data_IF_970265562723
#
_entry.id   IF_970265562723
#
_cell.length_a   1.000
_cell.length_b   1.000
_cell.length_c   1.000
_cell.angle_alpha   90.00
_cell.angle_beta   90.00
_cell.angle_gamma   90.00
#
_symmetry.space_group_name_H-M   'P 1'
#
loop_
_entity.id
_entity.type
_entity.pdbx_description
1 polymer ?
#
# COMPACT_ATOMS: atom_id res chain seq x y z
N UNK A 1 12.37 47.55 -6.51
CA UNK A 1 12.08 48.12 -7.66
C UNK A 1 10.78 47.16 -8.42
N UNK A 2 9.75 48.10 -9.01
CA UNK A 2 8.68 46.81 -9.17
C UNK A 2 8.96 46.32 -10.75
N UNK A 3 8.86 44.84 -10.74
CA UNK A 3 9.46 44.15 -11.71
C UNK A 3 8.59 44.49 -12.92
N UNK A 4 9.19 44.69 -14.10
CA UNK A 4 8.21 45.10 -16.03
C UNK A 4 7.09 43.49 -15.85
N UNK A 5 5.96 44.32 -16.17
CA UNK A 5 4.84 43.29 -16.68
C UNK A 5 5.58 42.06 -17.52
N UNK A 6 6.60 42.46 -18.50
CA UNK A 6 6.78 41.36 -18.84
C UNK A 6 8.18 40.20 -18.13
N UNK A 7 8.70 40.95 -16.79
CA UNK A 7 9.28 39.92 -16.19
C UNK A 7 8.02 39.19 -15.59
N UNK A 8 7.02 39.20 -14.77
CA UNK A 8 6.46 38.76 -14.20
C UNK A 8 5.60 37.41 -15.30
N UNK A 9 5.31 37.52 -16.23
CA UNK A 9 5.03 36.76 -17.08
C UNK A 9 5.58 35.91 -17.59
N UNK A 10 6.90 36.48 -17.75
CA UNK A 10 8.23 35.37 -18.08
C UNK A 10 8.40 33.96 -16.54
N UNK A 11 8.67 35.14 -15.49
CA UNK A 11 8.54 33.66 -14.22
C UNK A 11 7.15 33.03 -14.07
N UNK A 12 6.47 33.63 -14.16
CA UNK A 12 5.26 32.36 -13.97
C UNK A 12 5.21 31.52 -14.86
N UNK A 13 5.48 31.49 -16.33
CA UNK A 13 5.70 30.62 -17.64
C UNK A 13 7.09 29.69 -17.13
N UNK A 14 8.15 30.50 -16.38
CA UNK A 14 9.07 29.58 -16.01
C UNK A 14 9.25 28.65 -15.15
N UNK A 15 8.05 29.09 -13.84
CA UNK A 15 7.59 28.21 -13.21
C UNK A 15 6.62 27.21 -13.24
N UNK A 16 6.18 27.49 -14.43
CA UNK A 16 4.98 26.11 -14.93
C UNK A 16 6.10 25.29 -15.79
N UNK A 17 6.99 25.57 -16.46
CA UNK A 17 7.72 24.97 -17.64
C UNK A 17 8.69 23.91 -16.23
N UNK A 18 9.29 24.66 -15.69
CA UNK A 18 9.90 23.85 -14.41
C UNK A 18 9.19 22.63 -14.33
N UNK A 19 8.11 23.05 -13.44
CA UNK A 19 7.10 21.99 -12.75
C UNK A 19 6.56 20.86 -13.96
N UNK A 20 6.14 21.68 -14.80
CA UNK A 20 6.04 20.48 -16.19
C UNK A 20 7.26 19.69 -16.37
N UNK A 21 8.34 20.00 -16.32
CA UNK A 21 9.72 18.91 -16.63
C UNK A 21 9.56 18.19 -15.22
N UNK A 22 9.46 18.49 -14.32
CA UNK A 22 9.58 18.00 -12.84
C UNK A 22 8.20 17.01 -13.18
N UNK A 23 7.30 17.14 -13.14
CA UNK A 23 5.93 16.17 -13.20
C UNK A 23 6.14 14.74 -14.27
N UNK A 24 6.43 15.21 -15.50
CA UNK A 24 6.38 14.79 -16.57
C UNK A 24 7.70 13.83 -16.74
N UNK A 25 9.25 14.42 -16.75
CA UNK A 25 10.39 14.06 -17.08
C UNK A 25 11.02 13.40 -15.25
N UNK A 26 10.67 13.63 -14.23
CA UNK A 26 11.58 13.14 -13.05
C UNK A 26 12.23 14.05 -12.12
N UNK A 27 12.43 13.50 -11.32
CA UNK A 27 14.09 13.91 -10.36
C UNK A 27 14.84 12.72 -10.45
N UNK A 28 15.80 12.48 -11.21
CA UNK A 28 16.49 11.64 -11.13
C UNK A 28 18.27 12.27 -10.65
N UNK A 29 18.26 11.03 -9.08
CA UNK A 29 19.74 11.41 -8.12
C UNK A 29 20.08 10.35 -8.86
N UNK A 30 21.86 10.62 -8.92
CA UNK A 30 22.76 8.76 -9.23
C UNK A 30 22.99 9.33 -7.63
N UNK A 31 23.06 7.95 -7.23
CA UNK A 31 23.60 7.67 -6.02
C UNK A 31 24.98 6.40 -6.07
N UNK A 32 26.01 6.35 -6.10
CA UNK A 32 27.15 5.58 -6.53
C UNK A 32 26.89 5.20 -8.09
N UNK A 33 26.54 4.00 -8.66
CA UNK A 33 26.17 3.61 -9.87
C UNK A 33 24.72 3.37 -10.02
N UNK A 34 23.58 3.88 -9.27
CA UNK A 34 22.11 3.80 -9.33
C UNK A 34 21.96 4.88 -10.07
N UNK A 35 20.57 5.43 -11.03
CA UNK A 35 19.91 6.34 -11.41
C UNK A 35 18.39 6.14 -10.93
N UNK A 36 18.44 6.91 -9.94
CA UNK A 36 16.97 6.58 -8.81
C UNK A 36 16.18 7.64 -9.32
N UNK A 37 14.98 7.63 -9.88
CA UNK A 37 13.79 9.15 -9.71
C UNK A 37 12.70 8.56 -8.66
N UNK A 38 13.34 10.22 -7.15
CA UNK A 38 13.04 10.27 -6.31
C UNK A 38 11.42 10.31 -6.39
N UNK A 39 10.47 10.58 -7.78
CA UNK A 39 9.25 11.00 -7.47
C UNK A 39 8.64 9.82 -7.02
N UNK A 40 7.48 9.67 -6.83
CA UNK A 40 6.97 8.70 -6.58
C UNK A 40 5.88 7.90 -7.82
N UNK A 41 6.18 6.69 -7.54
CA UNK A 41 5.01 6.38 -8.55
C UNK A 41 3.88 6.10 -8.92
N UNK A 42 3.05 5.80 -9.89
CA UNK A 42 1.91 5.78 -9.79
C UNK A 42 1.35 4.63 -9.59
N UNK A 43 0.69 4.19 -8.05
CA UNK A 43 -0.24 3.27 -7.90
C UNK A 43 -1.32 2.91 -8.79
N UNK A 44 -1.05 2.42 -9.75
CA UNK A 44 -2.20 1.28 -10.59
C UNK A 44 -2.81 0.65 -10.00
N UNK A 45 -4.17 0.36 -10.48
CA UNK A 45 -4.95 -0.70 -9.79
C UNK A 45 -5.26 -2.19 -10.64
N UNK A 46 -5.55 -3.20 -10.40
CA UNK A 46 -5.66 -4.51 -10.89
C UNK A 46 -5.95 -4.48 -12.50
N UNK A 47 -6.86 -3.67 -12.78
CA UNK A 47 -7.29 -3.89 -14.27
C UNK A 47 -5.85 -3.37 -15.08
N UNK A 48 -5.40 -2.36 -14.99
CA UNK A 48 -3.83 -1.77 -15.26
C UNK A 48 -2.81 -2.43 -14.97
N UNK A 49 -2.32 -3.21 -13.56
CA UNK A 49 -0.84 -3.85 -14.26
C UNK A 49 -0.56 -5.23 -14.18
N UNK A 50 -2.14 -5.65 -13.64
CA UNK A 50 -2.20 -7.34 -13.30
C UNK A 50 -3.21 -7.49 -12.10
N UNK A 51 -3.34 -8.90 -11.97
CA UNK A 51 -3.65 -9.33 -10.40
C UNK A 51 -3.30 -10.60 -10.34
N UNK A 52 -2.91 -10.82 -9.03
CA UNK A 52 -2.49 -12.24 -8.12
C UNK A 52 -4.15 -12.61 -7.90
N UNK A 53 -4.64 -13.98 -8.52
CA UNK A 53 -5.49 -14.89 -7.75
C UNK A 53 -4.60 -16.11 -7.00
N UNK A 54 -5.65 -15.99 -5.68
CA UNK A 54 -5.39 -16.58 -4.83
C UNK A 54 -6.51 -17.88 -3.96
N UNK A 55 -6.25 -18.64 -4.49
CA UNK A 55 -7.53 -19.95 -3.76
C UNK A 55 -6.95 -20.46 -2.62
N UNK A 56 -7.16 -19.81 -1.75
CA UNK A 56 -7.11 -20.47 0.28
C UNK A 56 -8.69 -21.52 0.19
N UNK A 57 -7.91 -23.10 0.54
CA UNK A 57 -8.82 -23.92 0.35
C UNK A 57 -8.66 -24.16 1.88
N UNK A 58 -9.17 -24.19 2.34
CA UNK A 58 -9.85 -25.26 4.13
C UNK A 58 -8.88 -26.13 3.87
N UNK A 59 -7.68 -26.57 5.00
CA UNK A 59 -6.43 -27.74 4.37
C UNK A 59 -7.43 -29.11 5.42
N UNK A 60 -7.78 -29.88 4.49
CA UNK A 60 -8.37 -31.13 4.88
C UNK A 60 -7.36 -32.06 4.56
N UNK A 61 -6.51 -31.86 5.07
CA UNK A 61 -4.91 -33.41 4.83
C UNK A 61 -5.05 -33.82 6.35
N UNK A 62 -4.73 -34.83 6.42
CA UNK A 62 -4.27 -35.45 7.72
C UNK A 62 -2.81 -35.83 8.13
N UNK A 63 -2.57 -34.76 9.59
CA UNK A 63 -1.42 -35.28 9.72
C UNK A 63 -0.98 -36.27 10.99
N UNK A 64 0.17 -36.98 10.93
CA UNK A 64 0.36 -38.00 11.82
C UNK A 64 1.08 -37.28 13.44
N UNK A 65 -0.03 -37.47 13.86
CA UNK A 65 0.61 -37.57 15.14
C UNK A 65 1.54 -38.00 16.10
N UNK A 66 3.18 -37.56 16.09
CA UNK A 66 4.17 -38.25 16.58
C UNK A 66 3.74 -38.06 18.56
N UNK A 67 3.09 -39.19 18.83
CA UNK A 67 2.83 -38.85 19.85
C UNK A 67 3.97 -39.55 20.91
N UNK A 68 4.76 -38.81 21.36
CA UNK A 68 6.25 -38.77 22.25
C UNK A 68 6.11 -39.59 23.57
N UNK A 69 5.83 -41.44 23.41
CA UNK A 69 5.23 -41.95 24.64
C UNK A 69 6.64 -42.61 25.13
N UNK A 70 7.36 -41.36 25.81
CA UNK A 70 9.02 -42.46 26.73
C UNK A 70 7.84 -43.33 27.58
N UNK A 71 7.86 -45.17 27.39
CA UNK A 71 7.75 -45.42 28.21
C UNK A 71 7.96 -47.00 27.51
N UNK A 72 9.61 -47.87 27.91
CA UNK A 72 9.36 -49.25 28.29
C UNK A 72 9.09 -50.43 26.77
N UNK A 73 10.33 -50.77 26.55
CA UNK A 73 10.60 -51.74 25.79
C UNK A 73 10.22 -52.93 26.05
N UNK A 74 8.99 -53.53 25.37
CA UNK A 74 8.47 -55.15 25.25
C UNK A 74 8.20 -55.18 23.89
N UNK A 75 8.83 -56.48 23.19
CA UNK A 75 8.48 -56.74 21.55
C UNK A 75 7.29 -56.92 22.03
N UNK A 76 6.55 -56.42 20.71
CA UNK A 76 5.00 -57.04 19.86
C UNK A 76 5.11 -56.10 18.63
N UNK A 77 5.36 -57.05 17.50
CA UNK A 77 4.93 -56.21 15.91
C UNK A 77 3.50 -56.80 16.15
N UNK A 78 2.84 -55.70 16.47
CA UNK A 78 1.57 -55.42 15.58
C UNK A 78 1.06 -53.95 15.36
N UNK A 79 1.26 -53.62 14.19
CA UNK A 79 1.14 -52.80 13.28
C UNK A 79 0.39 -51.55 13.47
N UNK A 80 1.27 -50.73 14.77
CA UNK A 80 0.17 -49.25 14.94
C UNK A 80 -0.43 -48.76 13.66
N UNK A 81 -1.91 -48.65 13.48
CA UNK A 81 -2.78 -47.62 12.66
C UNK A 81 -2.22 -46.40 13.45
N UNK A 82 -1.22 -45.13 12.61
CA UNK A 82 -0.89 -43.99 13.06
C UNK A 82 -2.23 -43.01 12.79
N UNK A 83 -2.58 -42.79 14.40
CA UNK A 83 -3.86 -42.07 14.22
C UNK A 83 -3.43 -40.71 13.64
N UNK A 84 -4.12 -40.80 12.31
CA UNK A 84 -4.03 -39.42 11.49
C UNK A 84 -5.22 -38.94 11.76
N UNK A 85 -4.57 -37.78 12.49
CA UNK A 85 -5.64 -36.15 12.36
C UNK A 85 -6.01 -35.47 11.64
N UNK A 86 -7.45 -34.79 11.39
CA UNK A 86 -7.40 -34.02 10.60
C UNK A 86 -6.64 -33.17 11.31
N UNK A 87 -6.14 -31.73 9.90
CA UNK A 87 -5.60 -30.57 10.35
C UNK A 87 -6.41 -29.96 11.00
N UNK A 88 -7.59 -29.35 10.38
CA UNK A 88 -8.75 -28.92 10.85
C UNK A 88 -9.60 -29.72 11.58
N UNK A 89 -10.34 -29.77 12.83
CA UNK A 89 -11.05 -30.58 13.48
C UNK A 89 -12.84 -30.27 12.96
N UNK A 90 -13.79 -31.12 12.00
CA UNK A 90 -14.81 -30.53 12.09
C UNK A 90 -15.86 -29.83 12.78
N UNK A 91 -15.11 -29.66 14.42
CA UNK A 91 -15.89 -28.57 15.12
C UNK A 91 -15.69 -27.31 15.15
N UNK A 92 -14.56 -27.41 14.37
CA UNK A 92 -14.09 -25.80 14.07
C UNK A 92 -14.51 -25.08 12.89
N UNK A 93 -15.20 -26.14 11.56
CA UNK A 93 -15.52 -25.41 10.66
C UNK A 93 -16.84 -25.45 10.62
N UNK A 94 -17.13 -24.02 11.48
CA UNK A 94 -18.20 -23.02 11.39
C UNK A 94 -18.27 -21.82 10.82
N UNK A 95 -19.70 -21.43 10.19
CA UNK A 95 -19.71 -19.98 9.23
C UNK A 95 -19.11 -19.13 10.43
N UNK A 96 -19.15 -18.92 11.55
CA UNK A 96 -18.51 -18.02 12.66
C UNK A 96 -17.10 -17.87 12.39
N UNK A 97 -16.60 -18.64 12.54
CA UNK A 97 -14.97 -19.15 11.96
C UNK A 97 -14.42 -19.33 10.99
N UNK A 98 -15.69 -19.24 10.09
CA UNK A 98 -15.19 -19.02 8.66
C UNK A 98 -14.84 -17.14 8.45
N UNK A 99 -16.62 -16.53 8.62
CA UNK A 99 -16.17 -14.92 8.96
C UNK A 99 -15.13 -14.76 9.99
N UNK A 100 -14.94 -15.40 10.56
CA UNK A 100 -13.49 -14.57 11.38
C UNK A 100 -11.74 -14.61 10.83
N UNK A 101 -12.16 -16.27 10.35
CA UNK A 101 -11.07 -16.49 9.12
C UNK A 101 -10.78 -15.56 8.22
N UNK A 102 -11.69 -14.72 7.45
CA UNK A 102 -12.01 -13.55 6.40
C UNK A 102 -11.41 -12.80 7.39
N UNK A 103 -12.02 -11.79 8.13
CA UNK A 103 -11.82 -10.54 8.87
C UNK A 103 -9.93 -10.67 9.33
N UNK A 104 -9.63 -11.60 9.72
CA UNK A 104 -8.24 -12.14 9.68
C UNK A 104 -7.25 -12.05 8.30
N UNK A 105 -7.88 -12.49 7.59
CA UNK A 105 -6.98 -12.13 6.10
C UNK A 105 -7.15 -10.36 5.78
N UNK A 106 -7.96 -10.37 6.18
CA UNK A 106 -8.27 -8.58 5.45
C UNK A 106 -7.74 -7.65 6.49
N UNK A 107 -7.76 -7.85 8.16
CA UNK A 107 -6.68 -7.41 8.88
C UNK A 107 -5.48 -7.46 8.43
N UNK A 108 -4.81 -8.55 7.66
CA UNK A 108 -3.54 -8.89 7.43
C UNK A 108 -3.06 -7.69 6.17
N UNK A 109 -4.33 -7.94 5.17
CA UNK A 109 -3.95 -7.02 3.95
C UNK A 109 -3.60 -5.86 4.16
N UNK A 110 -4.97 -5.35 5.31
CA UNK A 110 -4.86 -4.12 5.83
C UNK A 110 -2.96 -3.66 6.21
N UNK A 111 -2.79 -4.55 6.90
CA UNK A 111 -1.60 -4.54 8.10
C UNK A 111 -0.34 -4.57 6.84
N UNK A 112 -0.55 -5.65 6.08
CA UNK A 112 0.47 -5.58 4.29
C UNK A 112 0.45 -4.11 3.40
N UNK A 113 -0.16 -3.33 3.39
CA UNK A 113 -0.58 -2.28 3.25
C UNK A 113 -0.91 -2.16 1.58
N UNK A 114 -1.69 -3.54 1.50
CA UNK A 114 -2.69 -3.68 0.18
C UNK A 114 -3.88 -3.01 0.51
N UNK A 115 -4.35 -2.45 -0.26
CA UNK A 115 -5.61 -1.76 -0.76
C UNK A 115 -6.41 -2.02 -1.93
N UNK A 116 -6.12 -2.37 -2.64
CA UNK A 116 -6.90 -2.94 -4.10
C UNK A 116 -6.74 -4.58 -3.80
N UNK A 117 -7.69 -5.00 -3.39
CA UNK A 117 -8.25 -6.49 -3.08
C UNK A 117 -9.79 -6.92 -3.28
N UNK A 118 -10.02 -8.07 -3.98
CA UNK A 118 -11.10 -8.36 -3.86
C UNK A 118 -11.08 -9.81 -3.07
N UNK A 119 -12.45 -10.02 -2.27
CA UNK A 119 -12.07 -11.06 -1.32
C UNK A 119 -14.01 -11.53 -1.27
N UNK A 120 -13.97 -12.70 -1.40
CA UNK A 120 -15.12 -13.77 -1.55
C UNK A 120 -14.84 -15.05 -0.86
N UNK A 121 -15.95 -15.38 -0.05
CA UNK A 121 -15.64 -16.90 1.13
C UNK A 121 -17.05 -17.24 0.28
N UNK A 122 -16.61 -18.94 0.45
CA UNK A 122 -17.58 -19.37 0.36
C UNK A 122 -17.86 -19.94 1.31
N UNK A 123 -19.74 -19.77 1.66
CA UNK A 123 -20.37 -20.14 2.67
C UNK A 123 -20.34 -21.30 3.29
N UNK A 124 -20.41 -22.30 2.09
CA UNK A 124 -20.46 -23.80 1.95
C UNK A 124 -18.99 -24.46 3.25
N UNK A 125 -18.31 -24.01 2.34
CA UNK A 125 -16.80 -24.96 2.46
C UNK A 125 -16.07 -23.99 2.85
N UNK A 126 -15.95 -22.83 3.27
CA UNK A 126 -15.14 -22.24 4.09
C UNK A 126 -14.24 -21.58 2.82
N UNK A 127 -13.80 -22.28 2.03
CA UNK A 127 -12.77 -21.66 0.79
C UNK A 127 -12.92 -20.25 0.75
N UNK A 128 -11.67 -19.74 0.52
CA UNK A 128 -11.21 -18.04 0.50
C UNK A 128 -10.71 -17.76 -0.93
N UNK A 129 -11.78 -17.35 -1.90
CA UNK A 129 -10.71 -16.64 -3.33
C UNK A 129 -10.62 -14.99 -2.94
N UNK A 130 -9.30 -15.26 -3.36
CA UNK A 130 -8.74 -13.45 -3.26
C UNK A 130 -8.07 -13.19 -4.82
N UNK A 131 -8.72 -11.82 -4.94
CA UNK A 131 -7.53 -11.58 -5.96
C UNK A 131 -6.71 -10.08 -5.68
N UNK A 132 -5.84 -10.03 -5.92
CA UNK A 132 -4.68 -9.18 -5.77
C UNK A 132 -4.44 -8.34 -6.58
N UNK A 133 -3.63 -7.09 -6.14
CA UNK A 133 -2.69 -6.33 -7.30
C UNK A 133 -1.35 -6.52 -7.12
N UNK A 134 -0.93 -7.01 -8.47
CA UNK A 134 0.50 -7.64 -8.57
C UNK A 134 1.55 -6.44 -8.24
N UNK A 135 2.18 -6.93 -7.18
CA UNK A 135 3.48 -6.56 -6.95
C UNK A 135 4.85 -7.07 -6.59
N UNK A 136 5.99 -6.88 -6.23
CA UNK A 136 7.40 -7.80 -6.29
C UNK A 136 6.53 -8.10 -4.94
N UNK A 137 6.41 -7.70 -4.01
CA UNK A 137 5.86 -8.94 -2.78
C UNK A 137 4.55 -9.48 -2.62
N UNK A 138 4.17 -9.65 -3.09
CA UNK A 138 2.57 -10.37 -4.06
C UNK A 138 2.88 -11.84 -2.96
N UNK A 139 4.14 -12.38 -3.50
CA UNK A 139 4.16 -14.12 -3.09
C UNK A 139 4.09 -13.93 -1.44
N UNK A 140 4.89 -13.13 -1.40
CA UNK A 140 5.62 -13.08 0.44
C UNK A 140 3.85 -12.44 0.70
N UNK A 141 3.36 -11.47 0.89
CA UNK A 141 1.90 -11.59 1.19
C UNK A 141 0.85 -12.86 1.35
N UNK A 142 0.69 -13.69 -0.09
CA UNK A 142 0.26 -14.63 -0.22
C UNK A 142 0.41 -15.93 1.48
N UNK A 143 2.29 -16.04 1.09
CA UNK A 143 2.44 -16.88 2.09
C UNK A 143 2.21 -16.33 3.50
N UNK A 144 1.72 -15.23 3.70
CA UNK A 144 0.84 -14.78 5.28
C UNK A 144 -0.13 -15.30 5.27
N UNK A 145 -0.61 -15.48 4.49
CA UNK A 145 -2.60 -15.58 4.55
C UNK A 145 -2.84 -16.60 4.77
N UNK A 146 -1.84 -17.47 4.26
CA UNK A 146 -2.27 -18.85 4.62
C UNK A 146 -2.24 -19.16 5.92
N UNK A 147 -1.31 -18.81 6.52
CA UNK A 147 -0.40 -18.78 7.91
C UNK A 147 -1.42 -19.17 8.96
N UNK A 148 -1.72 -19.79 10.04
CA UNK A 148 -2.39 -19.65 10.93
C UNK A 148 -2.58 -18.94 11.99
N UNK A 149 -1.08 -18.37 12.21
CA UNK A 149 -0.67 -17.61 13.16
C UNK A 149 -0.12 -17.81 14.91
N UNK A 150 -0.31 -19.30 15.12
CA UNK A 150 -0.11 -19.74 16.22
C UNK A 150 0.72 -19.71 17.14
N UNK A 151 1.62 -18.83 17.68
CA UNK A 151 2.94 -18.88 18.57
C UNK A 151 2.98 -19.36 20.15
N UNK A 152 4.04 -19.99 19.70
CA UNK A 152 4.16 -20.90 21.13
C UNK A 152 5.91 -20.71 21.51
N UNK A 153 5.95 -20.71 22.82
CA UNK A 153 7.31 -21.14 23.39
C UNK A 153 7.01 -22.55 24.28
N UNK A 154 7.53 -23.46 23.50
CA UNK A 154 7.29 -24.68 24.50
C UNK A 154 8.90 -25.53 25.30
N UNK A 155 8.89 -26.29 25.74
CA UNK A 155 9.89 -26.73 26.41
C UNK A 155 10.40 -27.41 24.96
N UNK A 156 11.67 -28.12 24.81
CA UNK A 156 12.24 -28.85 23.59
C UNK A 156 12.27 -30.36 23.69
N UNK A 157 12.26 -30.35 25.26
CA UNK A 157 12.42 -32.30 25.50
C UNK A 157 10.75 -32.27 25.47
N UNK A 158 9.86 -32.13 26.59
CA UNK A 158 8.74 -32.13 27.06
C UNK A 158 7.51 -32.00 26.10
N UNK A 159 8.01 -31.31 25.22
CA UNK A 159 7.04 -30.20 24.22
C UNK A 159 5.53 -29.58 25.06
N UNK A 160 6.20 -29.76 26.21
CA UNK A 160 5.16 -28.95 26.98
C UNK A 160 5.19 -27.18 26.76
N UNK A 161 3.77 -26.53 26.50
CA UNK A 161 3.64 -24.83 25.83
C UNK A 161 3.81 -24.57 26.99
N UNK A 162 4.53 -23.37 27.04
CA UNK A 162 5.09 -22.28 28.12
C UNK A 162 4.20 -20.80 27.92
N UNK A 163 4.61 -20.39 26.86
CA UNK A 163 3.46 -19.60 26.35
C UNK A 163 2.90 -19.62 25.16
N UNK A 164 1.77 -18.97 25.03
CA UNK A 164 1.19 -19.03 23.93
C UNK A 164 0.86 -17.73 23.73
N UNK A 165 -0.15 -17.35 22.65
CA UNK A 165 -0.40 -15.82 21.78
C UNK A 165 -1.06 -15.23 22.88
N UNK A 166 -2.02 -15.75 23.82
CA UNK A 166 -2.40 -14.86 24.70
C UNK A 166 -1.72 -13.96 25.64
N UNK A 167 0.08 -14.53 25.67
CA UNK A 167 0.30 -13.83 26.46
C UNK A 167 1.52 -12.45 25.54
N UNK A 168 1.05 -12.48 24.15
CA UNK A 168 1.98 -11.57 23.05
C UNK A 168 0.88 -10.39 23.41
N UNK A 169 1.30 -8.98 23.52
CA UNK A 169 0.86 -7.83 23.37
C UNK A 169 1.26 -7.51 21.87
N UNK A 170 2.28 -7.37 21.55
CA UNK A 170 2.72 -6.98 19.99
C UNK A 170 4.22 -7.88 19.43
N UNK A 171 4.25 -8.01 18.25
CA UNK A 171 5.57 -8.25 17.43
C UNK A 171 5.83 -6.88 16.68
N UNK A 172 6.88 -6.38 16.69
CA UNK A 172 7.21 -5.31 16.02
C UNK A 172 8.77 -5.66 15.34
N UNK A 173 8.49 -5.31 13.85
CA UNK A 173 10.47 -5.15 13.35
C UNK A 173 11.19 -4.30 13.86
N UNK A 174 12.27 -4.58 14.25
CA UNK A 174 13.65 -3.36 14.13
C UNK A 174 14.88 -3.94 13.12
N UNK A 175 15.58 -3.17 13.49
CA UNK A 175 16.81 -3.13 13.12
C UNK A 175 17.83 -2.11 14.01
N UNK A 176 19.47 -2.82 14.06
CA UNK A 176 20.52 -2.05 14.39
C UNK A 176 21.64 -2.49 13.82
N UNK A 177 22.49 -1.50 13.64
CA UNK A 177 23.42 -1.48 13.28
C UNK A 177 24.88 -1.92 14.02
N UNK A 178 25.44 -3.13 13.45
CA UNK A 178 26.37 -3.67 13.92
C UNK A 178 27.82 -3.23 13.19
N UNK A 179 29.12 -3.78 13.77
CA UNK A 179 30.04 -3.47 12.94
C UNK A 179 30.21 -4.31 11.47
N UNK A 180 29.79 -5.73 11.67
CA UNK A 180 29.24 -6.11 10.13
C UNK A 180 28.22 -5.84 9.48
N UNK A 181 27.71 -5.25 9.94
CA UNK A 181 26.04 -4.61 8.95
C UNK A 181 24.97 -4.28 9.40
N UNK A 182 24.11 -4.44 8.45
CA UNK A 182 22.80 -4.58 9.35
C UNK A 182 21.82 -5.52 9.74
N UNK A 183 21.74 -5.50 11.21
CA UNK A 183 20.64 -6.54 11.14
C UNK A 183 19.65 -6.10 11.49
N UNK A 184 18.30 -7.45 11.31
CA UNK A 184 17.18 -7.19 11.38
C UNK A 184 16.77 -7.95 12.30
N UNK A 185 15.52 -7.33 13.32
CA UNK A 185 15.25 -8.87 14.56
C UNK A 185 13.56 -8.64 14.30
N UNK A 186 13.04 -9.32 14.75
CA UNK A 186 11.13 -9.38 15.80
C UNK A 186 11.47 -9.21 17.04
N UNK A 187 10.68 -8.23 17.67
CA UNK A 187 10.74 -7.92 18.65
C UNK A 187 9.34 -8.29 19.50
N UNK A 188 9.47 -9.41 20.49
CA UNK A 188 8.43 -9.85 20.88
C UNK A 188 8.22 -9.74 21.87
N UNK A 189 7.00 -8.52 22.09
CA UNK A 189 6.62 -8.09 23.45
C UNK A 189 5.75 -8.91 24.43
N UNK A 190 5.56 -8.46 25.27
CA UNK A 190 4.62 -9.67 26.21
C UNK A 190 4.05 -8.68 26.79
N UNK A 191 2.50 -9.26 27.25
CA UNK A 191 1.67 -8.31 27.55
C UNK A 191 1.74 -8.36 29.58
N UNK A 192 1.57 -7.91 30.45
CA UNK A 192 1.71 -8.10 31.81
C UNK A 192 1.55 -9.19 32.59
N UNK A 193 0.98 -10.33 31.85
CA UNK A 193 1.19 -11.63 32.59
C UNK A 193 1.87 -12.97 31.66
N UNK A 194 2.43 -12.29 30.44
CA UNK A 194 3.01 -13.17 29.45
C UNK A 194 4.46 -12.74 30.01
N UNK A 195 4.85 -11.52 30.56
CA UNK A 195 5.81 -10.64 31.16
C UNK A 195 6.14 -11.71 32.31
N UNK A 196 6.13 -11.78 33.59
CA UNK A 196 6.10 -12.59 34.46
C UNK A 196 5.82 -13.57 34.37
N UNK A 197 5.57 -15.04 33.67
CA UNK A 197 5.79 -15.98 33.22
C UNK A 197 7.01 -15.74 32.46
N UNK A 198 7.18 -15.18 31.52
CA UNK A 198 8.65 -15.35 30.80
C UNK A 198 9.56 -14.78 31.79
N UNK A 199 9.88 -14.25 32.84
CA UNK A 199 10.43 -13.84 33.74
C UNK A 199 10.89 -15.46 34.88
N UNK A 200 9.97 -16.39 34.77
CA UNK A 200 10.02 -16.84 35.49
C UNK A 200 10.79 -18.25 34.79
N UNK A 201 10.14 -18.35 33.29
CA UNK A 201 10.82 -19.25 32.69
C UNK A 201 12.34 -19.37 31.96
N UNK A 202 12.56 -17.62 31.87
CA UNK A 202 14.10 -17.48 31.42
C UNK A 202 14.79 -17.28 32.97
N UNK A 203 14.38 -18.02 33.86
CA UNK A 203 15.12 -18.25 35.42
C UNK A 203 15.26 -19.73 35.35
N UNK A 204 14.42 -20.19 34.98
CA UNK A 204 14.47 -21.89 34.94
C UNK A 204 15.21 -22.57 33.62
N UNK A 205 15.32 -21.99 32.32
CA UNK A 205 16.14 -22.43 31.26
C UNK A 205 16.90 -21.49 30.90
N UNK A 206 18.32 -21.32 32.29
CA UNK A 206 19.14 -20.68 32.01
C UNK A 206 19.96 -21.68 31.23
N UNK A 207 21.42 -21.69 31.46
CA UNK A 207 22.64 -22.85 31.38
C UNK A 207 22.63 -22.68 33.01
N UNK A 208 23.18 -23.76 33.21
CA UNK A 208 23.69 -24.37 34.56
C UNK A 208 24.54 -25.27 34.68
N UNK A 209 25.69 -25.41 35.47
CA UNK A 209 26.59 -26.39 35.79
C UNK A 209 26.19 -26.89 36.78
N UNK A 210 26.11 -28.42 36.27
CA UNK A 210 26.31 -29.38 37.41
C UNK A 210 27.26 -29.71 38.59
N UNK A 211 27.33 -30.86 39.36
CA UNK A 211 28.36 -30.80 40.34
C UNK A 211 29.37 -31.40 39.46
N UNK A 212 29.22 -32.30 38.75
CA UNK A 212 30.32 -32.92 37.65
C UNK A 212 31.39 -31.88 36.78
N UNK A 213 30.11 -30.53 36.64
CA UNK A 213 31.46 -29.38 35.60
C UNK A 213 30.65 -29.15 34.29
N UNK A 214 29.36 -30.17 34.13
CA UNK A 214 29.04 -30.48 32.76
C UNK A 214 28.06 -29.10 32.37
N UNK A 215 28.03 -28.15 31.41
CA UNK A 215 26.89 -27.61 31.10
C UNK A 215 25.41 -28.21 30.94
N UNK A 216 24.78 -28.03 31.99
CA UNK A 216 22.83 -28.94 31.16
C UNK A 216 22.01 -27.36 31.01
N UNK A 217 21.80 -27.10 30.57
CA UNK A 217 21.24 -26.64 29.83
C UNK A 217 19.27 -27.08 29.22
N UNK A 218 18.32 -27.17 30.00
CA UNK A 218 16.95 -26.84 29.42
C UNK A 218 16.92 -26.02 28.55
N UNK A 219 16.40 -26.38 26.86
CA UNK A 219 16.34 -25.01 25.90
C UNK A 219 14.66 -25.12 25.64
N UNK A 220 14.71 -24.13 25.33
CA UNK A 220 13.20 -24.08 24.77
C UNK A 220 13.26 -23.63 23.51
N UNK A 221 12.16 -23.72 22.95
CA UNK A 221 11.89 -23.89 21.43
C UNK A 221 10.69 -22.55 21.12
N UNK A 222 11.21 -21.59 20.16
CA UNK A 222 9.81 -20.59 19.89
C UNK A 222 9.16 -20.87 18.13
N UNK A 223 7.96 -21.29 18.35
CA UNK A 223 7.29 -22.06 17.43
C UNK A 223 6.36 -20.90 17.08
N UNK A 224 6.22 -20.90 15.28
CA UNK A 224 5.02 -20.47 14.40
C UNK A 224 4.06 -21.21 14.10
N UNK A 225 3.10 -21.82 13.80
CA UNK A 225 2.28 -22.91 13.61
C UNK A 225 2.90 -24.07 13.28
N UNK A 226 3.72 -24.88 14.62
CA UNK A 226 4.19 -25.85 14.79
C UNK A 226 5.77 -25.62 14.42
N UNK A 227 6.03 -25.19 13.59
CA UNK A 227 7.81 -25.22 13.07
C UNK A 227 8.36 -23.89 14.16
N UNK A 228 9.15 -24.81 14.19
CA UNK A 228 10.30 -24.14 15.36
C UNK A 228 11.35 -23.07 14.47
N UNK A 229 11.20 -21.60 14.70
CA UNK A 229 11.87 -20.97 14.32
C UNK A 229 13.31 -20.47 15.06
N UNK A 230 13.75 -20.50 16.28
CA UNK A 230 14.75 -20.85 17.20
C UNK A 230 13.81 -21.66 18.14
N UNK A 231 15.69 -22.55 18.36
CA UNK A 231 15.84 -23.26 19.78
C UNK A 231 16.85 -22.48 20.61
N UNK A 232 16.79 -22.37 21.64
CA UNK A 232 17.75 -21.19 22.17
C UNK A 232 17.53 -21.83 23.89
N UNK A 233 18.37 -21.23 24.69
CA UNK A 233 18.74 -21.45 25.78
C UNK A 233 18.90 -19.80 26.41
N UNK A 234 18.13 -18.95 27.62
CA UNK A 234 18.50 -17.80 28.57
C UNK A 234 19.61 -17.94 28.67
N UNK A 235 20.56 -16.40 28.41
CA UNK A 235 21.85 -16.41 29.14
C UNK A 235 21.66 -15.26 30.38
N UNK A 236 20.51 -14.79 30.61
CA UNK A 236 19.98 -14.26 31.91
C UNK A 236 18.27 -14.10 31.99
N UNK A 237 18.11 -13.72 33.10
CA UNK A 237 16.44 -13.58 33.03
C UNK A 237 16.47 -12.26 32.70
N UNK A 238 14.99 -12.21 31.88
CA UNK A 238 14.47 -11.73 30.60
C UNK A 238 13.11 -10.73 31.64
N UNK A 239 13.60 -9.68 32.56
CA UNK A 239 12.39 -8.69 33.02
C UNK A 239 11.84 -7.77 32.32
N UNK A 240 12.39 -7.28 31.15
CA UNK A 240 11.87 -6.33 30.68
C UNK A 240 10.40 -6.97 29.92
N UNK A 241 10.47 -7.96 29.53
CA UNK A 241 8.97 -8.85 28.94
C UNK A 241 9.32 -8.69 27.60
N UNK A 242 10.47 -8.84 26.94
CA UNK A 242 10.82 -8.39 25.53
C UNK A 242 11.39 -9.33 25.28
N UNK A 243 11.49 -10.14 23.85
CA UNK A 243 12.41 -11.46 23.36
C UNK A 243 12.27 -10.93 22.01
N UNK A 244 14.20 -10.70 21.60
CA UNK A 244 14.55 -10.04 20.38
C UNK A 244 14.69 -11.14 19.26
N UNK A 245 14.26 -11.19 18.40
CA UNK A 245 14.79 -12.56 17.65
C UNK A 245 15.58 -12.25 16.36
N UNK A 246 16.47 -12.24 16.18
CA UNK A 246 17.09 -12.17 14.79
C UNK A 246 17.04 -12.68 13.73
N UNK A 247 16.88 -12.25 12.38
CA UNK A 247 16.48 -12.86 11.29
C UNK A 247 17.39 -12.62 10.28
N UNK A 248 17.59 -13.66 9.69
CA UNK A 248 19.17 -13.85 9.03
C UNK A 248 19.99 -13.18 9.80
N UNK A 249 21.71 -12.84 9.11
CA UNK A 249 22.61 -12.54 9.92
C UNK A 249 22.88 -10.88 9.04
N UNK A 250 23.36 -10.43 10.01
CA UNK A 250 24.01 -8.93 9.41
C UNK A 250 24.54 -8.73 8.65
N UNK A 251 23.86 -7.56 7.75
CA UNK A 251 24.20 -7.79 6.07
C UNK A 251 24.57 -5.96 5.83
N UNK A 252 25.34 -6.11 5.00
CA UNK A 252 25.64 -4.93 4.35
C UNK A 252 25.26 -4.64 3.06
N UNK A 253 24.58 -5.67 2.67
CA UNK A 253 23.62 -5.86 1.21
C UNK A 253 22.52 -5.82 1.36
N UNK A 254 21.97 -4.45 0.71
CA UNK A 254 20.92 -3.40 0.74
C UNK A 254 19.58 -4.66 0.15
N UNK A 255 19.65 -5.52 -0.60
CA UNK A 255 18.82 -6.75 -1.49
C UNK A 255 18.34 -7.41 -0.21
N UNK A 256 19.33 -8.12 0.85
CA UNK A 256 19.32 -8.76 1.75
C UNK A 256 18.71 -8.31 3.17
N UNK A 257 19.01 -7.24 3.25
CA UNK A 257 18.17 -6.39 4.02
C UNK A 257 16.88 -6.31 3.79
N UNK A 258 16.78 -5.95 2.53
CA UNK A 258 15.24 -5.40 2.07
C UNK A 258 14.27 -7.20 2.65
N UNK A 259 15.13 -8.68 1.80
CA UNK A 259 14.57 -9.36 2.16
C UNK A 259 13.98 -9.76 3.96
N UNK A 260 15.22 -9.61 4.18
CA UNK A 260 14.92 -9.72 5.95
C UNK A 260 13.66 -8.73 6.11
N UNK A 261 13.85 -7.57 6.11
CA UNK A 261 12.68 -7.29 6.35
C UNK A 261 11.31 -7.47 5.95
N UNK A 262 11.13 -7.72 4.68
CA UNK A 262 10.29 -8.43 4.18
C UNK A 262 9.51 -9.63 4.88
N UNK A 263 10.49 -11.02 5.23
CA UNK A 263 10.42 -12.16 6.06
C UNK A 263 9.53 -11.45 7.55
N UNK A 264 10.61 -10.68 8.16
CA UNK A 264 10.11 -10.03 9.69
C UNK A 264 8.61 -9.25 9.58
N UNK A 265 8.47 -8.51 8.87
CA UNK A 265 7.32 -7.80 8.17
C UNK A 265 6.40 -8.48 8.16
N UNK A 266 6.28 -10.04 7.56
CA UNK A 266 5.16 -10.74 7.44
C UNK A 266 4.94 -11.21 8.55
N UNK A 267 5.83 -12.11 9.56
CA UNK A 267 6.18 -12.40 10.80
C UNK A 267 5.31 -11.61 11.72
N UNK A 268 5.47 -10.38 11.61
CA UNK A 268 4.55 -9.55 12.54
C UNK A 268 3.25 -9.00 12.02
N UNK A 269 3.09 -9.39 11.16
CA UNK A 269 1.64 -8.51 10.80
C UNK A 269 0.98 -10.33 10.87
N UNK A 270 1.62 -11.65 11.12
CA UNK A 270 0.45 -12.65 10.83
C UNK A 270 0.36 -13.08 12.67
N UNK A 271 1.31 -12.52 13.43
CA UNK A 271 1.46 -12.50 14.69
C UNK A 271 0.54 -11.88 15.50
N UNK A 272 0.52 -10.01 14.93
CA UNK A 272 -0.46 -9.45 15.69
C UNK A 272 -1.57 -8.86 15.22
N UNK A 273 -2.27 -9.66 13.70
CA UNK A 273 -3.47 -9.54 13.53
C UNK A 273 -4.76 -10.95 14.21
N UNK A 274 -4.08 -11.82 14.57
CA UNK A 274 -4.48 -12.43 15.60
C UNK A 274 -4.28 -14.41 15.00
N UNK A 275 -4.65 -15.12 15.93
CA UNK A 275 -4.42 -16.38 15.23
C UNK A 275 -6.01 -17.04 14.39
N UNK A 276 -5.74 -17.33 13.07
CA UNK A 276 -7.07 -17.87 12.17
C UNK A 276 -7.43 -19.03 13.25
N UNK A 277 -8.95 -19.17 13.45
CA UNK A 277 -9.12 -20.54 13.42
C UNK A 277 -9.47 -21.30 12.82
N UNK A 278 -8.83 -21.81 11.03
CA UNK A 278 -9.06 -22.87 10.28
C UNK A 278 -7.96 -22.23 9.63
N UNK A 279 -7.23 -23.70 9.86
CA UNK A 279 -5.77 -23.48 8.45
C UNK A 279 -6.33 -23.80 7.04
N UNK A 280 -5.37 -22.87 7.09
CA UNK A 280 -5.91 -22.77 5.31
C UNK A 280 -4.46 -23.11 4.07
N UNK A 281 -4.87 -23.95 3.03
CA UNK A 281 -3.76 -24.16 2.14
C UNK A 281 -3.96 -23.39 1.09
N UNK A 282 -2.77 -22.76 0.54
CA UNK A 282 -2.73 -22.38 -1.28
C UNK A 282 -2.93 -23.22 -2.15
N UNK A 283 -4.02 -23.41 -2.59
CA UNK A 283 -4.86 -24.48 -3.53
C UNK A 283 -4.50 -23.84 -4.95
N UNK A 284 -4.34 -22.69 -5.40
CA UNK A 284 -4.58 -21.66 -6.80
C UNK A 284 -3.68 -20.53 -6.77
N UNK A 285 -2.30 -20.74 -7.10
CA UNK A 285 -1.70 -19.15 -7.07
C UNK A 285 -1.20 -18.63 -8.77
N UNK A 286 -2.00 -17.78 -9.23
CA UNK A 286 -1.95 -18.05 -10.96
C UNK A 286 -1.80 -16.22 -10.92
N UNK A 287 -1.04 -15.60 -11.70
CA UNK A 287 -0.95 -14.47 -12.33
C UNK A 287 -1.64 -14.40 -13.46
N UNK A 288 -2.56 -13.46 -13.16
CA UNK A 288 -3.09 -12.71 -14.51
C UNK A 288 -3.18 -11.25 -15.46
N UNK A 289 -2.60 -11.58 -16.41
CA UNK A 289 -1.88 -9.99 -17.04
C UNK A 289 -3.02 -9.24 -16.62
N UNK A 290 -2.73 -7.99 -17.10
CA UNK A 290 -3.69 -7.40 -17.12
C UNK A 290 -4.75 -6.82 -18.24
N UNK A 291 -6.03 -6.63 -17.71
CA UNK A 291 -6.94 -6.29 -19.12
C UNK A 291 -5.92 -5.15 -20.12
N UNK A 292 -5.97 -4.08 -19.83
CA UNK A 292 -5.18 -3.39 -20.57
C UNK A 292 -3.48 -3.58 -20.97
N UNK A 293 -2.98 -4.11 -22.13
CA UNK A 293 -1.82 -4.69 -22.41
C UNK A 293 -1.06 -3.08 -22.62
N UNK A 294 0.20 -3.41 -22.27
CA UNK A 294 1.25 -2.58 -22.16
C UNK A 294 1.26 -1.33 -23.81
N UNK A 295 0.69 -2.08 -24.81
CA UNK A 295 0.61 -1.35 -25.98
C UNK A 295 -1.14 -0.57 -26.21
N UNK A 296 -1.79 -0.66 -25.37
CA UNK A 296 -2.84 -0.16 -25.15
C UNK A 296 -3.13 0.85 -24.25
N UNK A 297 -2.29 0.78 -22.64
CA UNK A 297 -1.82 1.86 -22.35
C UNK A 297 -1.26 2.87 -23.15
N UNK A 298 -0.26 2.78 -23.80
CA UNK A 298 0.72 3.83 -24.95
C UNK A 298 -0.35 4.24 -25.69
N UNK A 299 -1.22 3.40 -26.24
CA UNK A 299 -2.56 4.10 -27.09
C UNK A 299 -3.17 5.24 -26.54
N UNK A 300 -3.41 4.84 -25.48
CA UNK A 300 -4.24 5.52 -24.66
C UNK A 300 -3.78 7.08 -24.26
N UNK A 301 -2.43 7.30 -24.12
CA UNK A 301 -1.49 8.18 -23.93
C UNK A 301 -1.22 9.04 -25.63
N UNK A 302 -1.10 8.63 -26.30
CA UNK A 302 -1.06 9.23 -27.64
C UNK A 302 -2.45 9.49 -28.11
N UNK A 303 -3.79 8.88 -27.70
CA UNK A 303 -4.54 9.40 -28.00
C UNK A 303 -4.98 11.01 -27.24
N UNK A 304 -4.56 10.64 -26.26
CA UNK A 304 -4.76 12.26 -24.84
C UNK A 304 -3.85 13.05 -25.75
N UNK A 305 -2.75 12.41 -26.20
CA UNK A 305 -1.60 13.98 -26.18
C UNK A 305 -2.43 14.66 -27.59
N UNK A 306 -2.55 13.99 -28.09
CA UNK A 306 -3.58 14.34 -29.73
C UNK A 306 -4.56 14.95 -29.42
N UNK A 307 -5.90 14.60 -28.39
CA UNK A 307 -6.52 15.20 -28.12
C UNK A 307 -6.40 17.09 -27.40
N UNK A 308 -5.47 16.33 -26.21
CA UNK A 308 -4.59 17.81 -25.76
C UNK A 308 -4.06 19.02 -26.80
N UNK A 309 -3.42 18.48 -27.49
CA UNK A 309 -2.83 19.09 -28.74
C UNK A 309 -3.68 19.91 -29.90
N UNK A 310 -4.73 19.33 -30.06
CA UNK A 310 -5.60 20.31 -30.97
C UNK A 310 -6.46 20.98 -30.16
N UNK A 311 -6.66 20.83 -28.72
CA UNK A 311 -7.20 21.71 -28.06
C UNK A 311 -6.52 23.23 -27.56
N UNK A 312 -5.05 22.56 -27.27
CA UNK A 312 -3.84 23.63 -27.85
C UNK A 312 -4.15 24.62 -28.87
N UNK A 313 -4.23 23.74 -29.78
CA UNK A 313 -4.16 24.62 -31.32
C UNK A 313 -5.53 25.22 -31.70
N UNK A 314 -6.63 25.18 -31.30
CA UNK A 314 -8.01 25.85 -31.23
C UNK A 314 -8.04 27.09 -30.24
N UNK A 315 -7.44 27.02 -29.01
CA UNK A 315 -7.24 27.69 -28.05
C UNK A 315 -6.16 29.07 -29.19
N UNK A 316 -4.87 28.64 -29.25
CA UNK A 316 -3.77 29.50 -30.20
C UNK A 316 -4.84 29.96 -31.00
N UNK A 317 -5.13 29.72 -31.98
CA UNK A 317 -5.65 30.12 -33.16
C UNK A 317 -7.08 31.01 -32.89
N UNK A 318 -8.21 30.86 -31.80
CA UNK A 318 -9.31 31.40 -31.91
C UNK A 318 -8.10 32.50 -30.73
N UNK A 319 -7.94 32.22 -29.92
CA UNK A 319 -7.53 33.72 -29.15
C UNK A 319 -5.78 34.60 -29.23
N UNK A 320 -5.33 34.13 -30.11
CA UNK A 320 -3.72 34.63 -30.46
C UNK A 320 -3.18 34.49 -29.35
N UNK A 321 -2.06 35.48 -28.95
CA UNK A 321 -1.46 35.21 -28.04
C UNK A 321 -1.58 35.29 -26.44
N UNK A 322 -3.18 35.34 -26.25
CA UNK A 322 -3.59 35.43 -25.36
C UNK A 322 -3.76 33.63 -25.13
N UNK A 323 -4.41 33.09 -26.05
CA UNK A 323 -4.66 31.93 -26.51
C UNK A 323 -3.18 30.96 -25.89
N UNK A 324 -2.25 31.79 -26.59
CA UNK A 324 -1.02 31.04 -26.26
C UNK A 324 -0.17 30.66 -24.77
N UNK A 325 -0.68 31.85 -24.46
CA UNK A 325 -0.33 31.89 -22.62
C UNK A 325 -1.39 30.92 -21.77
N UNK A 326 -2.35 30.69 -22.04
CA UNK A 326 -3.42 30.08 -21.55
C UNK A 326 -3.17 28.56 -21.82
N UNK A 327 -2.98 28.14 -22.94
CA UNK A 327 -2.36 26.82 -23.15
C UNK A 327 -1.17 26.48 -22.70
N UNK A 328 -0.37 27.16 -22.40
CA UNK A 328 0.83 27.02 -21.54
C UNK A 328 0.14 26.67 -19.87
N UNK A 329 -0.45 27.51 -19.61
CA UNK A 329 -1.31 27.07 -18.41
C UNK A 329 -1.92 25.76 -18.37
N UNK A 330 -2.71 25.71 -18.84
CA UNK A 330 -3.27 24.51 -19.58
C UNK A 330 -2.73 23.06 -19.09
N UNK A 331 -1.44 23.12 -19.78
CA UNK A 331 -0.16 21.98 -20.01
C UNK A 331 0.18 21.99 -18.71
N UNK A 332 0.55 23.26 -17.72
CA UNK A 332 1.04 23.15 -16.47
C UNK A 332 -0.40 22.59 -15.54
N UNK A 333 -1.04 22.94 -16.06
CA UNK A 333 -2.41 22.29 -15.00
C UNK A 333 -2.52 20.62 -14.96
N UNK A 334 -2.16 20.39 -16.40
CA UNK A 334 -2.13 18.55 -16.36
C UNK A 334 -1.02 18.01 -15.59
N UNK A 335 -0.19 18.94 -15.28
CA UNK A 335 1.48 18.58 -14.79
C UNK A 335 1.14 18.59 -13.39
N UNK A 336 0.20 19.68 -12.77
CA UNK A 336 0.26 19.46 -11.54
C UNK A 336 -0.75 18.71 -11.20
N UNK A 337 -2.19 18.69 -11.75
CA UNK A 337 -2.67 17.42 -11.44
C UNK A 337 -1.83 16.15 -11.29
N UNK A 338 -1.19 15.83 -12.25
CA UNK A 338 -0.90 14.57 -12.29
C UNK A 338 0.25 14.29 -11.46
N UNK A 339 1.13 15.48 -11.22
CA UNK A 339 1.78 15.20 -9.75
C UNK A 339 1.00 15.11 -8.68
N UNK A 340 -0.17 15.99 -8.16
CA UNK A 340 -1.05 16.06 -6.87
C UNK A 340 -1.40 14.18 -7.18
N UNK A 341 -1.95 13.58 -7.92
CA UNK A 341 -2.41 12.55 -7.96
C UNK A 341 -1.00 11.89 -7.11
N UNK A 342 0.14 11.34 -7.66
CA UNK A 342 1.34 10.90 -7.57
C UNK A 342 1.52 10.96 -6.07
N UNK A 343 1.83 12.10 -5.36
CA UNK A 343 1.90 12.97 -3.81
C UNK A 343 0.49 12.22 -3.03
N UNK A 344 -0.49 12.39 -3.47
CA UNK A 344 -2.04 11.64 -2.63
C UNK A 344 -1.71 10.25 -2.67
N UNK A 345 -0.57 9.65 -3.35
CA UNK A 345 -1.19 8.06 -3.08
C UNK A 345 -2.29 7.25 -3.95
N UNK A 346 -2.73 7.88 -4.91
CA UNK A 346 -4.28 7.54 -5.29
C UNK A 346 -4.24 6.65 -6.26
N UNK A 347 -4.68 5.35 -6.01
CA UNK A 347 -4.97 4.47 -6.65
C UNK A 347 -5.66 4.79 -7.99
N UNK A 348 -4.93 4.92 -9.49
CA UNK A 348 -5.58 4.70 -10.72
C UNK A 348 -6.02 3.62 -10.98
N UNK A 349 -7.44 3.60 -11.23
CA UNK A 349 -8.24 2.83 -11.45
C UNK A 349 -8.70 3.12 -13.38
N UNK A 350 -9.15 2.01 -14.30
CA UNK A 350 -9.81 2.48 -15.51
C UNK A 350 -10.66 3.40 -15.06
N UNK A 351 -11.23 3.49 -14.35
CA UNK A 351 -12.55 5.08 -13.98
C UNK A 351 -11.70 6.10 -13.46
N UNK A 352 -10.50 5.79 -12.95
CA UNK A 352 -10.05 7.02 -12.23
C UNK A 352 -8.93 8.09 -13.75
N UNK A 353 -9.00 6.80 -14.49
CA UNK A 353 -8.24 7.28 -15.69
C UNK A 353 -9.60 8.14 -16.57
N UNK A 354 -10.67 7.94 -16.57
CA UNK A 354 -11.60 8.66 -16.78
C UNK A 354 -11.77 10.44 -16.43
N UNK A 355 -11.81 10.24 -14.38
CA UNK A 355 -12.19 11.39 -13.84
C UNK A 355 -10.98 12.08 -14.32
N UNK A 356 -9.55 11.56 -14.50
CA UNK A 356 -8.18 12.62 -15.08
C UNK A 356 -9.02 13.29 -16.56
N UNK A 357 -9.52 12.81 -17.13
CA UNK A 357 -9.67 13.30 -18.48
C UNK A 357 -11.27 14.22 -18.22
N UNK A 358 -12.20 13.85 -17.41
CA UNK A 358 -13.44 15.02 -17.30
C UNK A 358 -12.40 16.20 -16.31
N UNK A 359 -11.58 16.01 -15.10
CA UNK A 359 -10.99 16.62 -15.03
C UNK A 359 -10.40 18.15 -15.29
N UNK A 360 -9.13 17.38 -16.34
CA UNK A 360 -8.99 17.98 -17.87
C UNK A 360 -9.46 18.77 -18.41
N UNK A 361 -10.87 18.36 -18.79
CA UNK A 361 -11.72 19.20 -19.59
C UNK A 361 -12.52 20.19 -18.55
N UNK A 362 -12.98 19.64 -17.51
CA UNK A 362 -13.45 20.69 -17.02
C UNK A 362 -12.81 22.35 -16.37
N UNK A 363 -11.22 22.07 -16.57
CA UNK A 363 -10.69 23.00 -16.48
C UNK A 363 -10.47 23.75 -17.94
N UNK A 364 -10.25 23.48 -19.06
CA UNK A 364 -9.95 23.61 -20.31
C UNK A 364 -11.68 24.35 -20.45
N UNK A 365 -12.70 24.00 -19.86
CA UNK A 365 -13.88 24.89 -20.42
C UNK A 365 -14.10 25.55 -19.38
N UNK A 366 -13.55 25.87 -18.28
CA UNK A 366 -13.86 26.88 -17.61
C UNK A 366 -12.72 27.93 -17.86
N UNK A 367 -11.62 27.47 -18.55
CA UNK A 367 -11.01 28.78 -19.18
C UNK A 367 -11.13 29.37 -20.62
N UNK A 368 -12.10 28.51 -21.44
CA UNK A 368 -12.66 28.82 -22.63
C UNK A 368 -14.01 30.00 -22.42
N UNK A 369 -14.74 29.30 -21.25
CA UNK A 369 -15.83 30.51 -20.45
C UNK A 369 -15.24 31.67 -20.61
N UNK A 370 -14.16 32.07 -19.40
CA UNK A 370 -13.46 33.23 -19.18
C UNK A 370 -12.91 33.78 -20.41
N UNK A 371 -12.03 33.24 -21.03
CA UNK A 371 -11.40 33.57 -22.48
C UNK A 371 -12.43 34.08 -23.14
N UNK A 372 -13.64 33.63 -23.82
CA UNK A 372 -14.97 34.35 -24.32
C UNK A 372 -14.78 35.41 -24.11
N UNK A 373 -15.89 35.65 -22.62
CA UNK A 373 -16.35 36.87 -22.13
C UNK A 373 -15.47 37.80 -21.94
N UNK A 374 -13.93 37.60 -21.79
CA UNK A 374 -13.10 38.83 -22.14
C UNK A 374 -12.77 38.84 -23.71
N UNK A 375 -13.06 38.03 -24.40
CA UNK A 375 -13.08 38.37 -25.79
C UNK A 375 -14.35 39.00 -26.14
N UNK A 376 -15.49 39.10 -25.84
CA UNK A 376 -16.72 39.89 -25.94
C UNK A 376 -16.61 41.10 -25.57
N UNK A 377 -16.17 41.31 -23.96
CA UNK A 377 -15.91 42.66 -23.36
C UNK A 377 -15.13 43.76 -24.35
N UNK A 378 -14.13 42.76 -24.56
CA UNK A 378 -13.15 43.38 -25.73
C UNK A 378 -13.16 44.13 -27.37
N UNK A 379 -14.49 43.13 -27.37
CA UNK A 379 -15.12 43.99 -28.99
C UNK A 379 -15.95 45.16 -28.57
N UNK A 380 -16.74 45.11 -27.69
CA UNK A 380 -17.74 46.09 -27.17
C UNK A 380 -17.32 47.50 -26.50
N UNK A 381 -15.96 47.43 -25.71
CA UNK A 381 -15.65 48.40 -25.39
C UNK A 381 -14.06 48.31 -25.46
N UNK A 382 -12.74 49.34 -24.90
CA UNK A 382 -11.60 49.47 -25.09
C UNK A 382 -11.24 48.41 -23.65
N UNK A 383 -10.96 47.20 -23.58
CA UNK A 383 -10.32 46.55 -22.24
C UNK A 383 -9.48 46.95 -21.53
N UNK A 384 -9.96 47.45 -20.60
CA UNK A 384 -9.32 48.08 -19.38
C UNK A 384 -8.69 47.11 -18.04
N UNK A 385 -7.58 47.00 -17.41
CA UNK A 385 -7.73 45.82 -15.87
C UNK A 385 -8.41 46.44 -15.23
N UNK A 386 -9.59 47.47 -15.04
CA UNK A 386 -11.18 47.30 -13.98
C UNK A 386 -11.87 46.77 -14.59
N UNK A 387 -12.17 46.41 -15.99
CA UNK A 387 -12.89 46.17 -16.42
C UNK A 387 -13.01 44.16 -17.13
N UNK A 388 -11.36 43.91 -17.05
CA UNK A 388 -11.25 42.26 -16.84
C UNK A 388 -11.62 41.84 -15.16
N UNK A 389 -11.15 42.54 -14.48
CA UNK A 389 -10.93 42.59 -13.34
C UNK A 389 -12.60 42.17 -12.72
N UNK A 390 -13.44 43.01 -13.22
CA UNK A 390 -15.20 42.51 -12.96
C UNK A 390 -15.52 41.64 -13.55
N UNK A 391 -15.02 41.09 -15.10
CA UNK A 391 -15.20 39.89 -16.03
C UNK A 391 -14.72 38.70 -15.03
N UNK A 392 -13.15 38.48 -14.68
CA UNK A 392 -12.99 37.27 -13.41
C UNK A 392 -14.16 37.22 -11.96
N UNK A 393 -13.99 38.53 -11.71
CA UNK A 393 -15.55 38.25 -10.55
C UNK A 393 -16.46 38.09 -11.19
N UNK A 394 -17.30 38.20 -11.87
CA UNK A 394 -18.71 37.51 -12.28
C UNK A 394 -18.50 36.39 -12.51
N UNK A 395 -17.42 35.69 -13.68
CA UNK A 395 -17.83 34.35 -14.00
C UNK A 395 -16.95 33.39 -12.66
N UNK A 396 -16.39 33.81 -12.35
CA UNK A 396 -15.80 33.00 -10.66
C UNK A 396 -17.21 33.01 -9.95
N UNK A 397 -18.53 33.57 -10.01
CA UNK A 397 -19.20 33.01 -9.17
C UNK A 397 -19.97 32.00 -10.07
N UNK A 398 -20.39 32.41 -11.60
CA UNK A 398 -20.82 31.62 -11.87
C UNK A 398 -20.59 30.10 -12.02
N UNK A 399 -18.63 29.70 -11.82
CA UNK A 399 -17.93 28.67 -12.13
C UNK A 399 -18.30 27.73 -11.23
N UNK A 400 -18.16 28.55 -10.17
CA UNK A 400 -18.55 28.26 -8.74
C UNK A 400 -19.92 27.83 -8.22
N UNK A 401 -20.96 28.17 -9.14
CA UNK A 401 -22.20 27.19 -8.62
C UNK A 401 -22.22 26.18 -9.52
N UNK A 402 -21.79 25.87 -10.51
CA UNK A 402 -21.81 24.62 -11.41
C UNK A 402 -20.37 23.68 -10.49
N UNK A 403 -18.91 24.03 -10.61
CA UNK A 403 -17.91 23.14 -9.39
C UNK A 403 -18.61 23.04 -8.40
N UNK A 404 -19.05 23.65 -7.19
CA UNK A 404 -19.52 23.16 -6.15
C UNK A 404 -20.05 21.84 -5.91
N UNK A 405 -21.45 21.79 -6.81
CA UNK A 405 -22.49 20.37 -6.82
C UNK A 405 -21.38 19.48 -7.31
N UNK A 406 -20.37 19.39 -8.29
CA UNK A 406 -19.47 18.58 -9.17
C UNK A 406 -18.35 17.93 -7.41
N UNK A 407 -17.68 18.78 -6.80
CA UNK A 407 -16.97 19.01 -5.79
C UNK A 407 -17.85 17.93 -4.99
N UNK A 408 -19.23 18.24 -4.58
CA UNK A 408 -20.01 17.01 -3.25
C UNK A 408 -20.11 16.18 -4.35
N UNK A 409 -20.34 15.99 -5.27
CA UNK A 409 -20.26 14.53 -5.97
C UNK A 409 -19.35 14.11 -5.62
N UNK A 410 -18.05 14.74 -5.89
CA UNK A 410 -16.22 13.82 -6.14
C UNK A 410 -16.36 13.61 -4.41
N UNK A 411 -16.62 13.90 -3.58
CA UNK A 411 -16.28 13.85 -2.16
C UNK A 411 -17.18 12.62 -1.81
N UNK A 412 -18.32 12.15 -1.88
CA UNK A 412 -19.20 11.17 -1.75
C UNK A 412 -18.58 10.21 -2.29
N UNK A 413 -17.78 10.22 -3.24
CA UNK A 413 -17.04 9.10 -4.13
C UNK A 413 -16.36 8.67 -3.23
N UNK A 414 -15.54 9.51 -2.62
CA UNK A 414 -14.38 9.34 -1.78
C UNK A 414 -14.73 8.07 -0.57
N UNK A 415 -16.16 7.82 -0.04
CA UNK A 415 -15.83 7.79 0.94
C UNK A 415 -17.14 6.02 0.47
N UNK A 416 -17.09 5.81 -0.86
CA UNK A 416 -17.84 4.61 -1.38
C UNK A 416 -16.66 3.41 -0.78
N UNK A 417 -16.68 2.32 -0.65
CA UNK A 417 -16.24 1.22 0.00
C UNK A 417 -15.56 0.44 -1.47
N UNK A 418 -15.26 0.81 -2.84
CA UNK A 418 -15.12 0.16 -4.04
C UNK A 418 -14.40 1.19 -4.76
N UNK A 419 -13.29 0.56 -5.14
CA UNK A 419 -11.62 0.97 -5.30
C UNK A 419 -12.42 1.86 -6.82
N UNK A 420 -12.90 1.32 -7.62
CA UNK A 420 -13.00 1.99 -9.11
C UNK A 420 -13.92 3.33 -8.83
N UNK A 421 -14.50 3.19 -7.45
CA UNK A 421 -15.41 4.29 -7.37
C UNK A 421 -14.70 5.18 -6.31
N UNK A 422 -14.04 4.64 -5.61
CA UNK A 422 -13.38 5.46 -4.99
C UNK A 422 -12.01 6.46 -5.59
N UNK A 423 -11.58 5.87 -6.53
CA UNK A 423 -9.83 6.21 -7.13
C UNK A 423 -10.73 7.22 -8.20
N UNK A 424 -11.83 7.32 -8.92
CA UNK A 424 -12.74 8.24 -9.79
C UNK A 424 -13.01 9.34 -8.82
N UNK A 425 -13.55 9.28 -7.29
CA UNK A 425 -14.20 10.39 -6.70
C UNK A 425 -13.09 10.82 -6.04
N UNK A 426 -11.76 10.28 -5.78
CA UNK A 426 -10.64 11.16 -4.97
C UNK A 426 -9.70 11.94 -6.06
N UNK A 427 -9.54 11.37 -7.03
CA UNK A 427 -8.93 11.98 -8.82
C UNK A 427 -10.03 13.15 -9.26
N UNK A 428 -11.43 13.18 -8.78
CA UNK A 428 -12.07 14.13 -9.46
C UNK A 428 -11.98 15.50 -8.61
N UNK A 429 -11.94 14.88 -7.03
CA UNK A 429 -11.71 15.82 -6.17
C UNK A 429 -10.63 16.41 -5.82
N UNK A 430 -9.19 15.89 -6.34
CA UNK A 430 -8.09 16.74 -6.70
C UNK A 430 -7.87 17.27 -8.09
N UNK A 431 -8.51 17.14 -9.70
CA UNK A 431 -8.52 17.59 -10.63
C UNK A 431 -9.73 19.54 -10.12
N UNK A 432 -10.95 19.13 -9.44
CA UNK A 432 -11.85 20.01 -9.46
C UNK A 432 -11.19 20.96 -8.66
N UNK A 433 -10.78 20.42 -7.31
CA UNK A 433 -9.49 21.31 -6.18
C UNK A 433 -8.75 22.43 -7.16
N UNK A 434 -8.09 21.44 -8.00
CA UNK A 434 -6.72 22.14 -8.67
C UNK A 434 -7.01 23.25 -9.61
N UNK A 435 -8.57 22.67 -9.96
CA UNK A 435 -9.24 23.78 -10.82
C UNK A 435 -9.47 25.25 -10.53
N UNK A 436 -10.25 25.13 -9.40
CA UNK A 436 -10.67 26.29 -8.97
C UNK A 436 -9.23 26.89 -8.55
N UNK A 437 -8.30 26.44 -7.85
CA UNK A 437 -7.25 27.10 -7.52
C UNK A 437 -6.23 27.64 -8.82
N UNK A 438 -6.09 26.70 -9.54
CA UNK A 438 -5.19 27.70 -10.88
C UNK A 438 -5.78 27.98 -11.75
N UNK A 439 -6.84 28.33 -12.02
CA UNK A 439 -8.24 29.25 -12.51
C UNK A 439 -7.18 30.78 -12.24
N UNK A 440 -7.40 30.88 -10.06
CA UNK A 440 -7.18 32.17 -9.46
C UNK A 440 -5.88 32.90 -9.60
N UNK A 441 -5.17 31.35 -8.82
CA UNK A 441 -3.60 31.77 -8.34
C UNK A 441 -2.68 31.95 -10.13
N UNK A 442 -3.10 31.10 -11.25
CA UNK A 442 -2.15 31.18 -12.15
C UNK A 442 -2.89 31.74 -13.82
N UNK A 443 -3.96 31.26 -13.97
CA UNK A 443 -4.64 31.89 -15.11
C UNK A 443 -5.09 33.62 -14.96
N UNK A 444 -5.35 34.04 -13.76
CA UNK A 444 -5.79 34.88 -14.05
C UNK A 444 -4.85 36.29 -14.03
N UNK A 445 -3.50 35.80 -12.71
CA UNK A 445 -2.67 37.25 -12.81
C UNK A 445 -1.83 36.85 -14.69
N UNK A 446 -1.35 35.71 -14.69
CA UNK A 446 -1.28 36.06 -16.41
C UNK A 446 -2.29 36.41 -17.59
N UNK A 447 -3.22 36.35 -17.55
CA UNK A 447 -4.33 37.13 -18.40
C UNK A 447 -4.01 38.55 -18.01
N UNK A 448 -3.92 39.04 -16.60
CA UNK A 448 -4.06 40.92 -16.65
C UNK A 448 -2.54 41.19 -16.32
N UNK A 449 -1.62 40.49 -16.55
CA UNK A 449 -0.90 41.21 -16.71
C UNK A 449 -0.30 40.71 -18.56
N UNK A 450 -0.95 40.28 -18.95
CA UNK A 450 -0.85 40.69 -20.54
C UNK A 450 -1.53 41.62 -20.78
N UNK A 451 -2.37 42.35 -20.78
CA UNK A 451 -2.97 43.27 -21.00
C UNK A 451 -2.17 44.57 -20.15
#
# INVERSE_FOLDING_TARGET
>A
MKASKGLKIALILLIIVLISLISFGGIYIKDKNIVDNIMPEYILGMVLKGERVVHLKVDDSKKTIEETTQEEQENTEETAEEEKKLVNDPSVLTAENFELAKKIIEKRLAAAGVTDYIIRQDNENGDIFLQLNEEDRTDTVVSYLSSQGKFQIIDEQTKEVLLDNSSLDSVKVGYSTLETGTQVYLSFNFNKEGKAKLEEISKTYITSTDEEGNEVSKKVAIQVDGTSIVTTVFGQPITDGIIPLSIGSASTSNSEIQQYLYQASGMSIVLDNGVSPIVYKVNENRYIASEITSGMMWLLVIISTVIVAILVVYMIVRYRLTGLVCSIAFIGYIAVLMMLIRFANVTVTLSGLFAIGISVIAYYVCNLLLLNKLYQKRKEERLSIPSAKEVFKNEYIHLTKVLIPCFIIAIVFCFVNYLPIMSFGMILFWGLLTTALYLVIVTRPLILELM
#
